data_IF_256162010038
#
_entry.id   IF_256162010038
#
_cell.length_a   1.000
_cell.length_b   1.000
_cell.length_c   1.000
_cell.angle_alpha   90.00
_cell.angle_beta   90.00
_cell.angle_gamma   90.00
#
_symmetry.space_group_name_H-M   'P 1'
#
loop_
_entity.id
_entity.type
_entity.pdbx_description
1 polymer ?
#
# COMPACT_ATOMS: atom_id res chain seq x y z
N UNK A 1 -4.57 -13.28 -4.84
CA UNK A 1 -4.59 -11.74 -5.59
C UNK A 1 -5.41 -10.48 -5.34
N UNK A 2 -6.48 -10.72 -5.25
CA UNK A 2 -7.64 -9.68 -5.46
C UNK A 2 -7.97 -8.97 -3.93
N UNK A 3 -7.69 -9.72 -3.11
CA UNK A 3 -8.12 -9.24 -1.38
C UNK A 3 -7.04 -7.91 -0.89
N UNK A 4 -5.32 -8.08 -1.46
CA UNK A 4 -4.87 -6.94 -0.78
C UNK A 4 -4.93 -5.41 -1.54
N UNK A 5 -5.37 -5.42 -2.74
CA UNK A 5 -6.06 -4.09 -3.50
C UNK A 5 -7.24 -3.61 -2.75
N UNK A 6 -7.75 -4.30 -2.50
CA UNK A 6 -9.20 -3.85 -1.78
C UNK A 6 -9.29 -3.63 -0.68
N UNK A 7 -8.58 -4.30 0.24
CA UNK A 7 -8.18 -3.95 1.61
C UNK A 7 -7.29 -2.92 1.34
N UNK A 8 -6.33 -2.67 1.01
CA UNK A 8 -5.94 -1.14 0.46
C UNK A 8 -6.56 -0.12 0.66
N UNK A 9 -8.02 -0.18 -0.73
CA UNK A 9 -8.52 0.70 -0.76
C UNK A 9 -9.39 0.98 0.11
N UNK A 10 -10.37 0.59 0.65
CA UNK A 10 -11.00 -0.04 1.95
C UNK A 10 -10.57 0.93 3.30
N UNK A 11 -9.21 0.45 3.44
CA UNK A 11 -8.50 1.02 4.68
C UNK A 11 -7.52 2.14 4.59
N UNK A 12 -7.20 2.32 3.48
CA UNK A 12 -6.76 3.94 3.34
C UNK A 12 -7.67 4.67 3.37
N UNK A 13 -9.32 4.79 2.99
CA UNK A 13 -10.62 5.53 3.19
C UNK A 13 -10.82 5.76 4.88
N UNK A 14 -10.58 4.32 5.81
CA UNK A 14 -10.43 4.13 7.42
C UNK A 14 -9.67 5.52 7.81
N UNK A 15 -8.35 4.78 7.37
CA UNK A 15 -7.09 5.87 8.02
C UNK A 15 -7.65 7.55 7.95
N UNK A 16 -7.65 7.85 6.57
CA UNK A 16 -8.25 9.22 6.52
C UNK A 16 -9.20 9.58 7.19
N UNK A 17 -10.00 9.17 8.20
CA UNK A 17 -11.14 9.25 8.64
C UNK A 17 -10.71 10.18 10.12
N UNK A 18 -9.03 9.92 10.35
CA UNK A 18 -8.18 10.35 11.59
C UNK A 18 -7.64 11.25 11.11
N UNK A 19 -7.97 12.37 12.46
CA UNK A 19 -6.95 13.64 11.72
C UNK A 19 -5.53 13.50 11.90
N UNK A 20 -5.33 12.71 12.84
CA UNK A 20 -3.56 11.80 13.29
C UNK A 20 -2.97 11.46 11.66
N UNK A 21 -3.66 11.29 11.34
CA UNK A 21 -3.09 10.51 9.52
C UNK A 21 -3.33 11.50 8.36
N UNK A 22 -4.24 12.67 8.66
CA UNK A 22 -4.61 13.73 7.57
C UNK A 22 -4.28 15.00 7.93
N UNK A 23 -3.94 15.55 9.09
CA UNK A 23 -3.16 16.55 9.07
C UNK A 23 -1.69 16.40 9.52
N UNK A 24 -0.91 17.00 8.76
CA UNK A 24 0.64 17.28 8.88
C UNK A 24 0.72 18.11 10.07
N UNK A 25 2.09 17.44 10.57
CA UNK A 25 2.39 17.89 12.43
C UNK A 25 3.93 18.40 12.00
N UNK A 26 4.03 19.45 12.07
CA UNK A 26 5.76 20.60 12.03
C UNK A 26 6.43 19.93 13.40
N UNK A 27 6.03 19.45 14.37
CA UNK A 27 6.29 19.36 15.46
C UNK A 27 6.42 18.05 16.04
N UNK A 28 7.14 17.41 16.23
CA UNK A 28 7.50 15.93 16.82
C UNK A 28 6.43 15.54 18.79
N UNK A 29 6.19 16.72 18.95
CA UNK A 29 5.51 17.06 20.15
C UNK A 29 4.21 16.05 20.20
N UNK A 30 3.79 15.37 21.70
CA UNK A 30 2.58 14.74 21.17
C UNK A 30 1.42 15.75 21.72
N UNK A 31 1.74 16.99 22.08
CA UNK A 31 0.75 17.97 22.33
C UNK A 31 0.01 18.30 21.88
N UNK A 32 -1.17 19.53 21.70
CA UNK A 32 -1.88 20.03 20.50
C UNK A 32 -2.54 19.49 20.18
N UNK A 33 -4.23 20.20 19.86
CA UNK A 33 -5.22 19.81 19.58
C UNK A 33 -5.00 19.50 17.75
N UNK A 34 -5.54 18.77 16.67
CA UNK A 34 -5.20 18.48 15.27
C UNK A 34 -6.51 19.02 14.84
N UNK A 35 -6.92 20.26 14.87
CA UNK A 35 -7.86 20.76 14.31
C UNK A 35 -6.75 21.60 12.67
N UNK A 36 -6.92 20.84 11.40
CA UNK A 36 -6.39 21.00 10.52
C UNK A 36 -7.42 21.07 9.40
N UNK A 37 -7.08 21.87 8.29
CA UNK A 37 -7.75 21.28 6.97
C UNK A 37 -7.12 20.44 6.64
N UNK A 38 -7.67 19.10 6.03
CA UNK A 38 -7.06 17.90 5.14
C UNK A 38 -6.76 18.21 3.92
N UNK A 39 -5.63 18.01 3.97
CA UNK A 39 -4.49 18.22 1.87
C UNK A 39 -5.52 17.38 1.17
N UNK A 40 -5.67 18.02 -0.02
CA UNK A 40 -6.78 17.85 -1.27
C UNK A 40 -6.45 16.44 -1.47
N UNK A 41 -4.76 15.38 -0.87
CA UNK A 41 -5.13 14.01 -1.24
C UNK A 41 -6.01 13.00 -0.21
N UNK A 42 -6.54 13.76 0.49
CA UNK A 42 -7.20 13.35 1.37
C UNK A 42 -8.58 13.02 1.76
N UNK A 43 -8.88 14.18 0.48
CA UNK A 43 -10.79 14.37 -0.04
C UNK A 43 -11.09 14.20 -0.83
N UNK A 44 -12.30 13.60 -1.16
CA UNK A 44 -12.64 13.12 -2.24
C UNK A 44 -12.93 13.83 -3.52
N UNK A 45 -12.04 13.88 -4.34
CA UNK A 45 -12.37 14.25 -6.03
C UNK A 45 -13.37 13.57 -6.28
N UNK A 46 -14.01 14.39 -7.33
CA UNK A 46 -14.89 13.78 -8.72
C UNK A 46 -13.99 13.84 -9.73
N UNK A 47 -13.52 12.25 -9.70
CA UNK A 47 -12.90 12.01 -10.94
C UNK A 47 -13.67 11.08 -12.54
N UNK A 48 -13.82 11.75 -13.80
CA UNK A 48 -14.28 11.51 -15.42
C UNK A 48 -13.46 10.19 -15.52
N UNK A 49 -14.18 9.19 -15.82
CA UNK A 49 -13.58 7.82 -16.09
C UNK A 49 -12.55 8.29 -17.39
N UNK A 50 -13.45 8.91 -18.33
CA UNK A 50 -12.27 9.39 -19.64
C UNK A 50 -10.68 10.07 -19.07
N UNK A 51 -11.33 10.51 -17.88
CA UNK A 51 -9.21 11.35 -18.03
C UNK A 51 -8.43 10.13 -17.14
N UNK A 52 -9.35 9.35 -16.35
CA UNK A 52 -8.08 8.42 -15.81
C UNK A 52 -8.29 7.22 -17.10
N UNK A 53 -8.51 6.57 -17.94
CA UNK A 53 -8.91 6.08 -18.44
C UNK A 53 -7.77 6.16 -19.59
N UNK A 54 -7.83 7.40 -20.11
CA UNK A 54 -6.93 8.01 -21.41
C UNK A 54 -5.54 7.50 -21.38
N UNK A 55 -4.82 7.37 -20.25
CA UNK A 55 -3.38 7.50 -19.94
C UNK A 55 -3.28 5.98 -19.81
N UNK A 56 -3.92 5.05 -19.48
CA UNK A 56 -3.85 3.43 -19.69
C UNK A 56 -3.60 2.41 -20.94
N UNK A 57 -2.41 2.57 -20.81
CA UNK A 57 -2.22 1.16 -21.99
C UNK A 57 -1.69 0.05 -21.16
N UNK A 58 -2.20 -0.68 -21.41
CA UNK A 58 -2.96 -1.51 -23.16
C UNK A 58 -4.70 -1.06 -22.85
N UNK A 59 -5.10 -0.83 -24.23
CA UNK A 59 -6.46 0.03 -24.64
C UNK A 59 -7.33 -1.53 -24.20
N UNK A 60 -6.65 -2.89 -23.85
CA UNK A 60 -7.07 -3.68 -23.40
C UNK A 60 -8.03 -3.20 -22.05
N UNK A 61 -7.23 -2.87 -20.90
CA UNK A 61 -6.96 -2.53 -19.67
C UNK A 61 -8.17 -1.46 -19.46
N UNK A 62 -8.48 -0.83 -20.58
CA UNK A 62 -8.97 0.22 -20.75
C UNK A 62 -10.69 0.10 -20.66
N UNK A 63 -10.90 -0.86 -21.95
CA UNK A 63 -11.91 -0.99 -22.29
C UNK A 63 -12.53 -1.98 -21.35
N UNK A 64 -11.98 -2.73 -20.44
CA UNK A 64 -12.47 -3.34 -19.71
C UNK A 64 -12.85 -2.39 -17.95
N UNK A 65 -12.64 -1.93 -17.83
CA UNK A 65 -12.24 -0.57 -16.97
C UNK A 65 -14.10 0.18 -17.16
N UNK A 66 -13.93 0.58 -18.52
CA UNK A 66 -15.34 1.22 -18.77
C UNK A 66 -16.95 0.03 -18.83
N UNK A 67 -16.39 -1.13 -18.55
CA UNK A 67 -17.30 -1.78 -19.22
C UNK A 67 -17.84 -2.44 -18.08
N UNK A 68 -16.95 -2.14 -16.68
CA UNK A 68 -16.82 -2.63 -15.06
C UNK A 68 -17.30 -1.49 -14.52
N UNK A 69 -17.53 -0.01 -14.77
CA UNK A 69 -17.74 0.76 -14.52
C UNK A 69 -18.30 1.85 -15.13
N UNK A 70 -19.69 1.47 -14.90
CA UNK A 70 -20.72 2.38 -16.36
C UNK A 70 -21.20 3.92 -15.70
N UNK A 71 -20.16 3.84 -14.70
CA UNK A 71 -20.47 5.86 -13.89
C UNK A 71 -20.04 6.60 -14.26
N UNK A 72 -20.21 7.33 -15.11
CA UNK A 72 -19.12 8.84 -16.05
C UNK A 72 -18.07 9.28 -14.95
N UNK A 73 -19.11 9.64 -13.97
CA UNK A 73 -17.94 9.71 -12.67
C UNK A 73 -17.69 9.04 -11.38
N UNK A 74 -16.56 9.46 -10.56
CA UNK A 74 -16.33 8.23 -9.93
C UNK A 74 -15.66 9.14 -8.43
N UNK A 75 -16.33 9.54 -7.03
CA UNK A 75 -15.90 9.95 -6.19
C UNK A 75 -14.50 9.14 -5.59
N UNK A 76 -13.31 9.37 -5.22
CA UNK A 76 -12.12 9.14 -4.53
C UNK A 76 -11.34 9.91 -4.14
N UNK A 77 -10.51 9.65 -2.79
CA UNK A 77 -9.21 10.93 -2.84
C UNK A 77 -8.37 9.91 -3.40
N UNK A 78 -7.61 10.96 -3.46
CA UNK A 78 -6.02 10.41 -4.01
C UNK A 78 -5.89 9.61 -3.65
N UNK A 79 -5.49 9.88 -2.33
CA UNK A 79 -5.17 8.90 -1.53
C UNK A 79 -5.05 6.89 -1.48
N UNK A 80 -6.66 6.87 -1.95
CA UNK A 80 -7.11 5.32 -1.86
C UNK A 80 -6.50 4.86 -3.55
N UNK A 81 -6.31 5.48 -4.39
CA UNK A 81 -5.82 5.56 -5.90
C UNK A 81 -4.25 4.79 -5.54
N UNK A 82 -2.92 5.50 -4.94
CA UNK A 82 -1.71 5.16 -4.40
C UNK A 82 -1.91 4.15 -3.12
N UNK A 83 -2.69 3.96 -2.64
CA UNK A 83 -2.70 2.39 -2.15
C UNK A 83 -3.18 1.45 -2.69
N UNK A 84 -4.12 1.45 -3.39
CA UNK A 84 -4.17 0.19 -4.55
C UNK A 84 -3.23 -0.35 -5.23
N UNK A 85 -2.19 0.83 -5.49
CA UNK A 85 -0.78 0.59 -6.47
C UNK A 85 -0.06 -0.02 -5.67
N UNK A 86 0.48 0.88 -4.52
CA UNK A 86 1.63 0.42 -3.46
C UNK A 86 1.26 -1.11 -2.58
N UNK A 87 -0.45 -1.25 -3.04
CA UNK A 87 -0.70 -2.59 -2.29
C UNK A 87 -0.55 -3.75 -3.47
N UNK A 88 -0.85 -3.88 -4.58
CA UNK A 88 -0.43 -4.61 -5.72
C UNK A 88 0.74 -4.90 -5.89
N UNK A 89 1.61 -3.70 -5.50
CA UNK A 89 3.00 -3.89 -5.64
C UNK A 89 3.54 -4.80 -4.84
N UNK A 90 3.48 -4.07 -3.46
CA UNK A 90 3.55 -5.39 -2.55
C UNK A 90 3.55 -6.60 -2.53
N UNK A 91 2.20 -6.83 -3.22
CA UNK A 91 1.14 -8.30 -2.98
C UNK A 91 2.35 -9.14 -4.42
N UNK A 92 2.95 -8.61 -5.35
CA UNK A 92 3.61 -9.32 -6.21
C UNK A 92 5.08 -9.57 -5.98
N UNK A 93 5.95 -8.28 -5.07
CA UNK A 93 7.13 -8.86 -4.46
C UNK A 93 7.27 -9.69 -2.95
N UNK A 94 5.97 -8.99 -2.41
CA UNK A 94 6.71 -10.21 -1.52
C UNK A 94 6.43 -11.60 -1.27
N UNK A 95 6.36 -12.03 -2.12
CA UNK A 95 6.77 -13.69 -2.12
C UNK A 95 8.50 -13.88 -2.55
N UNK A 96 8.33 -12.96 -3.61
CA UNK A 96 9.82 -13.09 -3.92
C UNK A 96 10.89 -13.05 -2.91
N UNK A 97 10.69 -11.98 -1.91
CA UNK A 97 11.43 -11.79 -0.75
C UNK A 97 11.87 -12.87 -0.37
N UNK A 98 10.65 -13.43 0.53
CA UNK A 98 10.58 -15.01 1.18
C UNK A 98 11.63 -16.38 0.10
N UNK A 99 11.55 -16.04 -1.13
CA UNK A 99 12.10 -17.15 -2.14
C UNK A 99 13.44 -17.27 -2.06
N UNK A 100 14.22 -15.42 -2.19
CA UNK A 100 15.37 -14.96 -1.78
C UNK A 100 15.84 -15.16 -0.53
N UNK A 101 15.35 -15.08 0.34
CA UNK A 101 15.48 -15.56 2.06
C UNK A 101 15.97 -17.19 2.30
N UNK A 102 15.07 -17.77 1.61
CA UNK A 102 15.36 -19.35 1.55
C UNK A 102 15.92 -19.85 0.66
N UNK A 103 16.12 -19.02 -0.63
CA UNK A 103 17.34 -19.55 -1.66
C UNK A 103 18.94 -19.31 -1.04
N UNK A 104 19.12 -18.19 -0.45
CA UNK A 104 20.14 -17.65 0.26
C UNK A 104 20.67 -18.43 1.51
N UNK A 105 19.50 -18.68 2.15
CA UNK A 105 20.17 -19.98 3.36
C UNK A 105 20.07 -21.29 3.40
N UNK A 106 20.00 -21.51 1.51
CA UNK A 106 20.29 -23.10 1.40
C UNK A 106 21.63 -23.05 0.84
N UNK A 107 22.06 -22.01 0.03
CA UNK A 107 23.37 -21.82 -0.94
C UNK A 107 24.43 -21.48 -0.15
N UNK A 108 24.43 -21.09 1.31
CA UNK A 108 25.79 -20.80 2.15
C UNK A 108 25.72 -21.70 3.14
N UNK A 109 24.49 -22.89 3.32
CA UNK A 109 24.93 -23.82 4.58
C UNK A 109 24.92 -23.07 6.03
N UNK A 110 24.99 -21.71 6.39
CA UNK A 110 24.98 -21.28 7.40
C UNK A 110 23.73 -20.74 7.54
N UNK A 111 23.17 -21.36 8.91
CA UNK A 111 22.10 -21.54 9.15
C UNK A 111 21.51 -19.95 10.59
N UNK A 112 22.76 -19.58 10.73
CA UNK A 112 22.62 -18.21 11.63
C UNK A 112 22.86 -17.59 11.32
N UNK A 113 23.08 -15.95 10.78
CA UNK A 113 24.06 -15.26 11.13
C UNK A 113 23.62 -14.50 12.25
N UNK A 114 24.18 -15.10 12.70
CA UNK A 114 24.91 -14.33 13.97
C UNK A 114 23.91 -14.52 15.69
N UNK A 115 25.10 -15.23 16.68
CA UNK A 115 24.80 -15.40 18.00
C UNK A 115 24.52 -14.34 18.78
N UNK A 116 23.65 -13.33 18.13
CA UNK A 116 23.51 -11.99 18.75
C UNK A 116 22.36 -12.13 20.03
N UNK A 117 21.97 -13.49 20.32
CA UNK A 117 21.31 -13.34 21.63
C UNK A 117 20.37 -14.83 21.60
N UNK A 118 21.04 -15.41 23.10
CA UNK A 118 20.89 -16.39 23.53
C UNK A 118 19.19 -17.16 23.58
N UNK A 119 18.57 -17.70 22.64
CA UNK A 119 17.18 -17.97 23.29
C UNK A 119 16.19 -17.09 22.53
N UNK A 120 16.74 -16.26 21.49
CA UNK A 120 15.22 -15.65 20.65
C UNK A 120 16.19 -15.47 19.51
N UNK A 121 15.65 -16.54 18.11
CA UNK A 121 16.05 -16.57 16.82
C UNK A 121 16.53 -15.17 15.67
N UNK A 122 17.63 -15.31 15.34
CA UNK A 122 18.21 -13.69 14.71
C UNK A 122 17.05 -13.27 14.15
N UNK A 123 17.24 -11.77 14.21
CA UNK A 123 16.72 -11.12 13.62
C UNK A 123 16.17 -10.87 12.30
N UNK A 124 17.16 -11.84 11.30
CA UNK A 124 17.04 -11.91 10.30
C UNK A 124 16.09 -13.32 9.60
N UNK A 125 15.99 -14.33 10.81
CA UNK A 125 14.60 -15.57 10.56
C UNK A 125 13.60 -14.68 11.20
N UNK A 126 13.42 -13.40 11.73
CA UNK A 126 11.76 -12.84 11.53
C UNK A 126 11.22 -12.02 10.71
N UNK A 127 12.75 -11.73 9.35
CA UNK A 127 12.15 -11.07 8.15
C UNK A 127 12.63 -11.98 7.27
N UNK A 128 12.32 -13.37 7.29
CA UNK A 128 12.14 -14.54 6.49
C UNK A 128 10.57 -14.51 6.59
N UNK A 129 10.01 -14.10 5.50
CA UNK A 129 8.33 -13.47 5.91
C UNK A 129 7.70 -15.03 5.79
N UNK A 130 6.47 -15.43 6.83
CA UNK A 130 5.17 -15.73 5.71
C UNK A 130 4.74 -14.43 5.03
#
# INVERSE_FOLDING_TARGET
>A
MGIVPQFGFFFSRFLAQYAWMACPKTDLTMRGWLECEPAAVFVDVEYSVDSLVSHIHPESLATFIRKVIPLDTVKMAPVQVHAVVLSAFASIIAPFGGFFASGFKRAFKIKDFGDSIPGHGGLTDRMDCQ
#
